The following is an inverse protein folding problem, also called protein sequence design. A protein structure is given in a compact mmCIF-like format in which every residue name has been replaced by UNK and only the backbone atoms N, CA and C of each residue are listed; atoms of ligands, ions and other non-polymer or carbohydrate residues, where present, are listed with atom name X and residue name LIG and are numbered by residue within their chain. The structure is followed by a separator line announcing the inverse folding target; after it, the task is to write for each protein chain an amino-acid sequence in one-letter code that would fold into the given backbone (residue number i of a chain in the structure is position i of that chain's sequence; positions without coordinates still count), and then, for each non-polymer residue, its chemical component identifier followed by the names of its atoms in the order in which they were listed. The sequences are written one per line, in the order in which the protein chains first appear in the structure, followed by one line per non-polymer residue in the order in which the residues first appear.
data_IF_794840771345
#
_entry.id   IF_794840771345
#
_cell.length_a   1.000
_cell.length_b   1.000
_cell.length_c   1.000
_cell.angle_alpha   90.00
_cell.angle_beta   90.00
_cell.angle_gamma   90.00
#
_symmetry.space_group_name_H-M   'P 1'
#
loop_
_entity.id
_entity.type
_entity.pdbx_description
1 polymer ?
#
# COMPACT_ATOMS: atom_id res chain seq x y z
N UNK A 1 -32.30 -55.84 13.84
CA UNK A 1 -30.58 -56.00 13.72
C UNK A 1 -30.84 -53.71 13.07
N UNK A 2 -30.43 -53.41 13.74
CA UNK A 2 -30.22 -51.81 13.42
C UNK A 2 -28.83 -51.50 12.54
N UNK A 3 -28.75 -51.26 11.86
CA UNK A 3 -28.07 -50.85 11.11
C UNK A 3 -27.96 -49.19 11.39
N UNK A 4 -26.92 -48.80 11.87
CA UNK A 4 -26.42 -47.75 12.63
C UNK A 4 -25.42 -46.83 11.08
N UNK A 5 -25.91 -46.32 10.62
CA UNK A 5 -25.28 -45.26 9.58
C UNK A 5 -24.62 -43.99 10.10
N UNK A 6 -23.14 -44.25 10.45
CA UNK A 6 -22.58 -43.35 10.54
C UNK A 6 -22.12 -42.24 9.00
N UNK A 7 -22.93 -41.27 9.52
CA UNK A 7 -22.36 -40.43 8.51
C UNK A 7 -21.48 -39.03 9.11
N UNK A 8 -19.86 -40.03 8.39
CA UNK A 8 -18.86 -38.86 8.55
C UNK A 8 -18.94 -37.81 7.76
N UNK A 9 -19.40 -36.62 8.67
CA UNK A 9 -19.19 -34.90 7.70
C UNK A 9 -18.38 -34.68 7.69
N UNK A 10 -17.61 -35.14 6.80
CA UNK A 10 -15.69 -34.19 6.34
C UNK A 10 -16.03 -32.53 6.24
N UNK A 11 -16.28 -31.83 7.28
CA UNK A 11 -15.25 -30.18 7.32
C UNK A 11 -14.46 -30.30 6.26
N UNK A 12 -14.62 -30.26 5.81
CA UNK A 12 -13.29 -29.80 4.54
C UNK A 12 -13.17 -28.22 5.09
N UNK A 13 -12.56 -27.73 6.00
CA UNK A 13 -12.15 -26.55 6.37
C UNK A 13 -11.37 -26.10 5.08
N UNK A 14 -12.14 -24.84 4.39
CA UNK A 14 -11.36 -24.57 2.80
C UNK A 14 -10.27 -23.67 3.62
N UNK A 15 -9.23 -23.79 3.77
CA UNK A 15 -7.84 -23.31 3.83
C UNK A 15 -8.04 -22.39 3.00
N UNK A 16 -7.94 -21.17 3.22
CA UNK A 16 -7.96 -20.27 2.03
C UNK A 16 -6.30 -20.03 1.98
N UNK A 17 -5.75 -20.06 0.71
CA UNK A 17 -4.65 -20.45 0.77
C UNK A 17 -4.47 -18.70 0.91
N UNK A 18 -3.25 -18.16 1.33
CA UNK A 18 -2.94 -16.52 1.81
C UNK A 18 -2.46 -16.28 0.34
N UNK A 19 -2.26 -15.55 0.22
CA UNK A 19 -1.50 -15.17 -1.65
C UNK A 19 -0.36 -14.54 -0.87
N UNK A 20 0.71 -15.08 -1.85
CA UNK A 20 1.81 -14.49 -2.45
C UNK A 20 1.85 -12.99 -1.97
N UNK A 21 2.94 -12.81 -1.45
CA UNK A 21 3.41 -11.46 -1.35
C UNK A 21 3.62 -10.66 -2.44
N UNK A 22 3.26 -9.37 -2.62
CA UNK A 22 3.58 -8.64 -4.07
C UNK A 22 4.23 -7.35 -3.45
N UNK A 23 6.19 -7.72 -4.23
CA UNK A 23 6.66 -6.73 -4.23
C UNK A 23 6.38 -5.02 -4.31
N UNK A 24 6.25 -3.81 -3.82
CA UNK A 24 6.40 -2.60 -4.44
C UNK A 24 7.02 -2.45 -5.50
N UNK A 25 7.92 -2.79 -5.21
CA UNK A 25 8.97 -2.92 -6.95
C UNK A 25 8.07 -3.36 -7.85
N UNK A 26 6.91 -4.20 -7.58
CA UNK A 26 6.68 -5.02 -8.61
C UNK A 26 5.51 -4.15 -9.52
N UNK A 27 4.90 -2.44 -8.87
CA UNK A 27 3.97 -1.92 -8.93
C UNK A 27 5.03 -1.23 -9.96
N UNK A 28 6.28 -0.91 -10.16
CA UNK A 28 7.15 0.14 -10.88
C UNK A 28 7.27 -0.42 -12.34
N UNK A 29 7.39 0.45 -13.24
CA UNK A 29 7.47 -0.50 -14.71
C UNK A 29 9.51 -0.70 -14.67
N UNK A 30 9.67 -1.47 -15.38
CA UNK A 30 11.06 -1.71 -15.70
C UNK A 30 11.58 -0.82 -15.06
N UNK A 31 11.75 0.40 -16.09
CA UNK A 31 12.21 1.55 -16.34
C UNK A 31 12.13 2.42 -15.11
N UNK A 32 11.38 2.61 -14.65
CA UNK A 32 11.35 3.03 -13.12
C UNK A 32 12.15 2.65 -11.93
N UNK A 33 11.96 1.23 -11.75
CA UNK A 33 12.46 0.80 -10.78
C UNK A 33 14.36 1.02 -11.29
N UNK A 34 15.13 0.95 -12.57
CA UNK A 34 16.42 1.25 -12.86
C UNK A 34 16.76 2.65 -12.15
N UNK A 35 16.03 3.70 -12.83
CA UNK A 35 15.66 5.26 -12.42
C UNK A 35 15.92 4.90 -10.81
N UNK A 36 15.40 4.45 -10.48
CA UNK A 36 15.47 4.66 -8.46
C UNK A 36 16.58 3.64 -8.41
N UNK A 37 16.91 2.67 -8.76
CA UNK A 37 18.01 1.97 -8.10
C UNK A 37 19.35 2.84 -8.64
N UNK A 38 19.48 4.08 -9.55
CA UNK A 38 20.16 4.90 -9.87
C UNK A 38 20.57 5.84 -9.06
N UNK A 39 19.34 5.96 -8.39
CA UNK A 39 19.81 7.09 -7.56
C UNK A 39 20.93 7.66 -6.50
N UNK A 40 21.24 8.59 -6.03
CA UNK A 40 22.45 9.01 -5.75
C UNK A 40 21.79 8.63 -4.02
N UNK A 41 22.25 8.16 -3.11
CA UNK A 41 22.06 8.37 -1.61
C UNK A 41 21.92 9.13 -1.74
N UNK A 42 20.58 9.80 -0.84
CA UNK A 42 20.34 11.26 -0.76
C UNK A 42 20.51 10.89 0.99
N UNK A 43 21.72 11.74 1.44
CA UNK A 43 21.78 11.92 3.20
C UNK A 43 21.18 12.63 3.62
N UNK A 44 19.79 12.49 4.40
CA UNK A 44 19.38 12.71 5.32
C UNK A 44 20.16 13.65 6.32
N UNK A 45 21.30 13.64 6.64
CA UNK A 45 22.73 14.64 7.68
C UNK A 45 22.86 15.68 6.96
N UNK A 46 22.62 15.83 5.65
CA UNK A 46 22.89 17.38 4.82
C UNK A 46 22.08 18.29 5.16
N UNK A 47 22.20 19.70 5.00
CA UNK A 47 21.43 20.52 5.08
C UNK A 47 21.09 20.66 3.94
N UNK A 48 21.68 20.15 3.25
CA UNK A 48 20.62 20.13 1.42
C UNK A 48 19.91 19.34 1.41
N UNK A 49 20.02 17.75 1.97
CA UNK A 49 18.75 16.75 1.81
C UNK A 49 18.02 17.26 2.46
N UNK A 50 17.78 17.92 3.94
CA UNK A 50 16.47 18.54 4.29
C UNK A 50 15.67 19.41 3.55
N UNK A 51 16.49 20.89 2.59
CA UNK A 51 16.24 21.60 2.38
C UNK A 51 14.95 21.24 0.87
N UNK A 52 15.80 19.88 0.03
CA UNK A 52 15.19 19.31 -0.89
C UNK A 52 13.35 18.90 -0.49
N UNK A 53 13.13 18.61 0.67
CA UNK A 53 11.72 18.16 1.31
C UNK A 53 11.51 19.09 1.79
N UNK A 54 11.54 20.01 2.59
CA UNK A 54 11.32 21.01 3.52
C UNK A 54 10.55 22.35 2.81
N UNK A 55 10.56 22.55 1.60
CA UNK A 55 10.03 24.15 0.56
C UNK A 55 8.99 23.88 -0.32
N UNK A 56 8.41 22.50 0.09
CA UNK A 56 7.05 22.31 -0.87
C UNK A 56 6.24 23.05 0.13
N UNK A 57 5.41 23.66 -0.19
CA UNK A 57 3.87 23.95 0.10
C UNK A 57 2.71 22.91 -0.32
N UNK A 58 2.90 21.54 0.17
CA UNK A 58 2.33 20.84 0.33
C UNK A 58 2.73 19.81 -0.87
N UNK A 59 2.17 18.36 -0.93
CA UNK A 59 2.73 17.22 -1.48
C UNK A 59 2.60 16.94 -3.07
N UNK A 60 2.24 17.78 -3.57
CA UNK A 60 1.51 17.96 -4.49
C UNK A 60 3.00 19.10 -5.52
N UNK A 61 3.51 19.37 -5.52
CA UNK A 61 4.89 20.54 -5.71
C UNK A 61 5.82 20.28 -5.63
N UNK A 62 5.78 19.56 -7.46
CA UNK A 62 7.45 19.36 -7.94
C UNK A 62 8.62 20.10 -7.54
N UNK A 63 9.48 19.08 -6.92
CA UNK A 63 10.64 19.41 -6.77
C UNK A 63 11.55 19.34 -8.03
N UNK A 64 12.14 20.81 -8.56
CA UNK A 64 13.04 20.31 -10.00
C UNK A 64 13.89 19.42 -9.75
N UNK A 65 14.55 19.84 -8.36
CA UNK A 65 15.55 19.29 -7.86
C UNK A 65 15.53 17.51 -7.60
N UNK A 66 14.23 17.36 -7.74
CA UNK A 66 14.57 15.49 -7.55
C UNK A 66 14.14 15.28 -8.93
N UNK A 67 14.81 14.14 -9.09
CA UNK A 67 14.69 12.87 -9.81
C UNK A 67 12.78 12.62 -10.68
N UNK A 68 12.97 12.62 -11.96
CA UNK A 68 11.68 12.62 -12.56
C UNK A 68 10.45 11.50 -12.02
N UNK A 69 11.66 10.40 -11.43
CA UNK A 69 10.92 8.70 -11.06
C UNK A 69 10.63 9.27 -9.90
N UNK A 70 10.80 10.37 -8.84
CA UNK A 70 9.62 10.56 -7.72
C UNK A 70 8.27 10.92 -8.15
N UNK A 71 7.96 11.51 -9.34
CA UNK A 71 6.81 11.99 -9.54
C UNK A 71 6.35 10.99 -10.51
N UNK A 72 6.96 9.65 -10.86
CA UNK A 72 5.90 8.80 -11.94
C UNK A 72 4.91 8.07 -11.13
N UNK A 73 3.62 8.42 -12.28
CA UNK A 73 2.40 7.83 -12.22
C UNK A 73 2.47 6.31 -13.06
N UNK A 74 3.76 5.96 -13.89
CA UNK A 74 3.90 4.89 -14.30
C UNK A 74 3.49 3.51 -14.31
N UNK A 75 2.46 2.43 -14.45
CA UNK A 75 2.02 1.62 -13.90
C UNK A 75 2.59 0.37 -14.85
N UNK A 76 2.14 -0.35 -14.08
CA UNK A 76 2.29 -2.06 -14.63
C UNK A 76 0.86 -3.07 -15.03
N UNK A 77 0.58 -2.44 -16.21
CA UNK A 77 -0.96 -2.71 -16.74
C UNK A 77 -1.16 -4.47 -16.29
N UNK A 78 -0.28 -5.09 -16.45
CA UNK A 78 -0.17 -6.55 -16.19
C UNK A 78 -1.45 -6.61 -14.98
N UNK A 79 -0.95 -5.59 -13.58
CA UNK A 79 -1.54 -6.25 -12.48
C UNK A 79 -3.10 -5.64 -12.11
N UNK A 80 -3.75 -4.90 -13.64
CA UNK A 80 -5.26 -4.54 -13.29
C UNK A 80 -6.01 -5.66 -13.07
N UNK A 81 -6.82 -5.60 -12.29
CA UNK A 81 -7.84 -6.88 -12.23
C UNK A 81 -7.10 -8.09 -11.01
N UNK A 82 -5.62 -7.69 -10.67
CA UNK A 82 -5.04 -8.93 -10.08
C UNK A 82 -5.61 -9.29 -8.81
N UNK A 83 -5.23 -10.40 -7.75
CA UNK A 83 -5.72 -10.29 -6.45
C UNK A 83 -4.13 -10.03 -6.04
N UNK A 84 -3.97 -9.35 -5.50
CA UNK A 84 -2.70 -9.15 -4.59
C UNK A 84 -2.79 -9.52 -2.55
N UNK A 85 -1.46 -9.03 -2.49
CA UNK A 85 -1.23 -9.26 -1.42
C UNK A 85 0.02 -8.09 -0.75
N UNK A 86 -0.03 -7.21 -0.40
CA UNK A 86 0.54 -6.12 -0.14
C UNK A 86 1.14 -5.54 1.50
N UNK A 87 2.26 -5.49 1.30
CA UNK A 87 2.87 -5.02 3.23
C UNK A 87 2.79 -3.64 3.36
N UNK A 88 2.28 -2.94 4.51
CA UNK A 88 2.59 -1.35 3.93
C UNK A 88 1.96 -0.51 5.10
N UNK A 89 1.86 1.02 5.13
CA UNK A 89 1.22 1.38 6.54
C UNK A 89 0.20 2.13 6.26
N UNK A 90 -0.40 2.30 6.71
CA UNK A 90 -2.17 3.51 6.20
C UNK A 90 -2.14 4.70 6.29
N UNK A 91 -1.98 5.52 5.32
CA UNK A 91 -2.93 6.84 6.01
C UNK A 91 -3.68 6.82 5.42
N UNK A 92 -4.53 7.10 6.86
CA UNK A 92 -6.23 6.89 6.76
C UNK A 92 -6.26 8.34 6.27
N UNK A 93 -7.85 8.47 5.08
CA UNK A 93 -8.22 9.21 4.52
C UNK A 93 -9.84 9.67 4.98
N UNK A 94 -10.53 8.56 5.38
CA UNK A 94 -12.33 8.28 5.40
C UNK A 94 -12.35 7.14 6.68
N UNK A 95 -13.65 7.49 7.29
CA UNK A 95 -13.77 6.95 8.71
C UNK A 95 -15.26 6.56 8.57
N UNK A 96 -15.79 4.96 9.22
CA UNK A 96 -17.15 5.14 9.18
C UNK A 96 -17.61 5.93 10.64
N UNK A 97 -18.80 5.71 11.14
CA UNK A 97 -19.39 6.92 12.38
C UNK A 97 -18.90 5.74 13.63
N UNK A 98 -18.25 5.37 13.52
CA UNK A 98 -17.61 4.09 14.79
C UNK A 98 -16.18 4.56 14.97
N UNK A 99 -15.55 5.08 13.73
CA UNK A 99 -14.00 5.65 13.62
C UNK A 99 -13.37 4.79 13.04
N UNK A 100 -13.53 3.83 12.55
CA UNK A 100 -13.22 2.57 11.70
C UNK A 100 -12.91 3.07 10.14
N UNK A 101 -11.17 3.12 10.13
CA UNK A 101 -10.79 3.63 8.67
C UNK A 101 -11.95 2.50 7.39
N UNK A 102 -12.11 3.39 6.57
CA UNK A 102 -12.86 2.53 5.49
C UNK A 102 -11.97 3.02 4.09
N UNK A 103 -11.41 4.32 4.01
CA UNK A 103 -10.34 5.06 2.98
C UNK A 103 -9.53 5.01 3.42
N UNK A 104 -7.93 4.77 2.85
CA UNK A 104 -6.47 5.13 3.43
C UNK A 104 -5.97 4.54 2.08
N UNK A 105 -5.06 6.00 2.04
CA UNK A 105 -3.38 4.66 1.42
C UNK A 105 -2.60 4.17 2.30
N UNK A 106 -2.31 2.82 0.87
CA UNK A 106 -0.93 2.31 1.74
C UNK A 106 0.04 2.51 0.77
N UNK A 107 1.27 2.70 1.63
CA UNK A 107 2.63 3.30 1.40
C UNK A 107 3.58 2.25 1.86
N UNK A 108 4.83 2.19 1.32
CA UNK A 108 5.35 1.28 1.79
C UNK A 108 6.62 1.34 2.86
N UNK A 109 6.46 2.66 3.05
CA UNK A 109 7.26 3.09 4.47
C UNK A 109 6.72 4.51 5.51
N UNK A 110 6.82 3.73 6.83
CA UNK A 110 6.13 4.34 7.84
C UNK A 110 6.55 5.71 7.90
N UNK A 111 5.57 6.76 7.77
CA UNK A 111 5.28 8.26 8.06
C UNK A 111 5.43 9.35 6.61
N UNK A 112 5.44 8.42 5.60
CA UNK A 112 5.28 8.90 4.46
C UNK A 112 3.95 9.70 4.37
N UNK A 113 4.08 10.90 3.66
CA UNK A 113 3.11 11.48 3.65
C UNK A 113 2.80 12.81 4.67
N UNK A 114 3.53 12.48 5.56
CA UNK A 114 3.03 13.30 6.98
C UNK A 114 4.81 13.81 8.01
N UNK A 115 5.48 13.37 7.51
CA UNK A 115 7.29 13.33 7.87
C UNK A 115 8.09 13.18 6.78
N UNK A 116 7.90 12.81 5.88
CA UNK A 116 8.64 12.67 4.71
C UNK A 116 8.04 12.73 3.61
N UNK A 117 9.14 12.44 2.50
CA UNK A 117 8.30 12.75 1.01
C UNK A 117 7.73 11.86 1.04
N UNK A 118 6.58 12.40 0.06
CA UNK A 118 5.54 11.28 -0.20
C UNK A 118 6.17 10.03 -1.39
N UNK A 119 6.00 8.86 -1.18
CA UNK A 119 6.24 7.64 -2.08
C UNK A 119 5.30 8.54 -3.67
N UNK A 120 6.69 8.15 -5.44
CA UNK A 120 5.57 8.23 -6.16
C UNK A 120 3.96 7.95 -6.36
N UNK A 121 3.39 8.31 -7.22
CA UNK A 121 2.21 7.73 -7.57
C UNK A 121 2.45 6.59 -7.51
N UNK A 122 2.90 5.65 -8.21
CA UNK A 122 2.96 4.21 -8.23
C UNK A 122 3.49 3.71 -7.18
N UNK A 123 3.90 4.48 -6.30
CA UNK A 123 4.04 3.60 -4.52
C UNK A 123 3.01 4.39 -3.83
N UNK A 124 1.80 4.80 -4.34
CA UNK A 124 0.72 4.49 -3.43
C UNK A 124 -0.44 3.95 -4.10
N UNK A 125 -1.36 3.50 -3.11
CA UNK A 125 -2.39 2.48 -3.43
C UNK A 125 -3.75 3.00 -2.70
N UNK A 126 -4.64 3.33 -3.19
CA UNK A 126 -6.17 3.78 -2.49
C UNK A 126 -6.65 2.66 -2.28
N UNK A 127 -6.54 2.33 -0.70
CA UNK A 127 -7.28 1.05 -0.51
C UNK A 127 -8.79 1.59 -0.03
N UNK A 128 -10.09 0.83 -0.62
CA UNK A 128 -11.02 0.69 -0.21
C UNK A 128 -11.32 -0.82 0.50
N UNK A 129 -12.10 -0.24 1.91
CA UNK A 129 -12.50 -1.52 2.90
C UNK A 129 -13.39 -1.04 3.44
N UNK A 130 -14.29 -1.08 2.77
CA UNK A 130 -15.90 -0.88 3.48
C UNK A 130 -16.06 -1.84 4.82
N UNK A 131 -15.89 -2.94 5.48
CA UNK A 131 -15.50 -3.33 6.30
C UNK A 131 -15.07 -2.72 7.61
N UNK A 132 -14.26 -1.30 7.38
CA UNK A 132 -13.55 -0.75 8.51
C UNK A 132 -12.41 -1.65 8.71
N UNK A 133 -11.65 -0.57 9.06
CA UNK A 133 -10.56 -1.27 10.36
C UNK A 133 -10.24 -0.25 11.17
N UNK A 134 -9.89 -0.54 12.63
CA UNK A 134 -9.78 0.11 13.57
C UNK A 134 -7.92 0.14 13.48
N UNK A 135 -7.86 1.91 13.38
CA UNK A 135 -6.34 2.11 13.65
C UNK A 135 -6.05 2.66 14.61
N UNK A 136 -5.51 1.82 15.62
CA UNK A 136 -5.02 2.46 17.00
C UNK A 136 -3.28 2.82 16.80
N UNK A 137 -2.70 2.84 15.56
CA UNK A 137 -1.34 3.08 15.31
C UNK A 137 -1.16 3.08 14.12
N UNK A 138 -0.51 4.24 13.38
CA UNK A 138 -0.73 3.91 12.26
C UNK A 138 0.58 3.91 11.43
N UNK A 139 1.71 3.61 12.17
CA UNK A 139 2.97 3.20 12.23
C UNK A 139 3.02 1.64 12.11
N UNK A 140 2.06 1.08 12.39
CA UNK A 140 2.08 -0.01 12.41
C UNK A 140 1.75 -1.05 11.35
N UNK A 141 2.72 -1.68 10.65
CA UNK A 141 2.67 -2.24 9.56
C UNK A 141 1.08 -2.97 9.63
N UNK A 142 0.65 -3.43 7.73
CA UNK A 142 -0.74 -3.72 7.78
C UNK A 142 -0.09 -5.06 6.80
N UNK A 143 -0.72 -6.04 6.43
CA UNK A 143 -1.41 -6.60 5.12
C UNK A 143 -2.27 -6.42 4.76
N UNK A 144 -2.39 -6.25 3.94
CA UNK A 144 -3.64 -5.80 2.52
C UNK A 144 -4.03 -6.45 1.80
N UNK A 145 -4.86 -7.36 1.47
CA UNK A 145 -5.11 -8.59 0.25
C UNK A 145 -6.23 -8.15 -0.55
N UNK A 146 -6.24 -8.09 -1.83
CA UNK A 146 -7.36 -7.53 -2.36
C UNK A 146 -7.22 -7.52 -4.02
N UNK A 147 -8.11 -7.08 -4.79
CA UNK A 147 -8.14 -6.85 -6.36
C UNK A 147 -7.46 -5.26 -5.95
N UNK A 148 -6.14 -5.54 -7.29
CA UNK A 148 -5.28 -4.22 -7.68
C UNK A 148 -6.15 -3.85 -8.47
N UNK A 149 -6.24 -2.61 -9.02
CA UNK A 149 -6.75 -1.88 -10.17
C UNK A 149 -5.76 -0.69 -10.64
N UNK A 150 -5.54 -0.56 -12.01
CA UNK A 150 -4.93 0.54 -12.63
C UNK A 150 -5.19 1.65 -13.21
N UNK A 151 -5.38 2.50 -11.64
CA UNK A 151 -6.34 3.63 -11.61
C UNK A 151 -5.98 4.84 -11.02
N UNK A 152 -6.00 5.90 -11.84
CA UNK A 152 -5.08 7.21 -11.34
C UNK A 152 -6.69 7.84 -10.30
N UNK A 153 -5.97 7.47 -9.30
CA UNK A 153 -6.94 8.82 -8.32
C UNK A 153 -6.10 9.70 -7.95
N UNK A 154 -6.43 10.89 -7.51
CA UNK A 154 -6.33 12.43 -6.70
C UNK A 154 -7.27 13.16 -6.22
N UNK A 155 -6.83 13.31 -4.28
CA UNK A 155 -7.12 14.10 -3.55
C UNK A 155 -6.36 15.06 -3.44
N UNK A 156 -6.96 15.71 -1.88
CA UNK A 156 -6.07 17.07 -1.37
C UNK A 156 -4.67 16.64 -1.23
N UNK A 157 -4.62 15.04 -0.54
CA UNK A 157 -3.26 14.98 0.02
C UNK A 157 -2.38 14.47 -1.00
N UNK A 158 -2.81 13.22 -2.27
CA UNK A 158 -1.88 12.87 -2.77
C UNK A 158 -2.30 12.60 -4.22
N UNK A 159 -1.47 11.94 -5.33
CA UNK A 159 -2.12 11.17 -6.46
C UNK A 159 -1.61 9.83 -6.44
N UNK A 160 -2.55 9.25 -6.79
CA UNK A 160 -2.13 7.32 -6.62
C UNK A 160 -2.01 6.82 -8.05
N UNK A 161 -1.07 5.79 -8.68
CA UNK A 161 -1.66 5.36 -9.66
C UNK A 161 -2.62 3.91 -9.31
N UNK A 162 -2.70 3.64 -8.79
CA UNK A 162 -3.23 2.22 -8.20
C UNK A 162 -4.37 2.44 -7.27
N UNK A 163 -5.57 1.90 -7.42
CA UNK A 163 -7.03 1.39 -6.38
C UNK A 163 -6.43 -0.01 -5.82
N UNK A 164 -7.00 -0.03 -4.81
CA UNK A 164 -7.54 -1.85 -4.30
C UNK A 164 -8.82 -1.64 -3.59
N UNK A 165 -9.44 -2.82 -3.97
CA UNK A 165 -11.03 -3.46 -3.43
C UNK A 165 -10.21 -4.06 -2.72
N UNK A 166 -10.10 -3.96 -1.25
CA UNK A 166 -9.51 -4.86 -0.28
C UNK A 166 -10.59 -5.82 0.43
N UNK A 167 -10.33 -6.62 0.25
CA UNK A 167 -11.12 -7.70 1.00
C UNK A 167 -10.61 -8.58 2.39
N UNK A 168 -9.26 -8.22 2.82
CA UNK A 168 -9.10 -8.72 4.05
C UNK A 168 -7.62 -7.27 4.10
N UNK A 169 -8.04 -6.89 5.21
CA UNK A 169 -7.00 -6.06 6.25
C UNK A 169 -6.34 -6.44 7.80
N UNK A 170 -5.39 -6.87 7.86
CA UNK A 170 -4.92 -6.87 9.43
C UNK A 170 -3.28 -6.64 9.36
N UNK A 171 -3.08 -6.46 10.64
CA UNK A 171 -2.14 -6.16 11.40
C UNK A 171 -0.70 -7.40 10.66
N UNK A 172 0.49 -6.64 10.79
CA UNK A 172 1.23 -7.51 10.55
C UNK A 172 1.84 -8.25 12.08
N UNK A 173 1.78 -9.81 12.09
CA UNK A 173 2.86 -9.93 13.38
C UNK A 173 3.99 -11.02 13.09
N UNK A 174 4.47 -10.99 14.50
CA UNK A 174 5.66 -11.84 14.72
C UNK A 174 5.78 -13.00 13.70
N UNK A 175 4.53 -13.44 13.40
CA UNK A 175 4.83 -14.62 13.09
C UNK A 175 4.82 -14.69 11.21
N UNK A 176 4.98 -13.58 10.88
CA UNK A 176 4.69 -13.06 8.99
C UNK A 176 5.99 -12.76 9.06
N UNK A 177 7.25 -12.59 10.31
CA UNK A 177 8.19 -12.03 9.69
C UNK A 177 9.62 -13.10 10.06
N UNK A 178 8.75 -14.43 10.68
CA UNK A 178 9.86 -15.66 10.19
C UNK A 178 9.92 -16.47 9.14
#
# INVERSE_FOLDING_TARGET
MRHLLFALLLLAGLARAELPETDWLDLMPPEDRQALEEMPDISHDSPEGNSLFYGTNGLRQQNPDLPAVMYSSKTVPELDGKAVRLGGYPVPLESDAQGNSTLFFLVPYPGACIHVPPPPPNQLVLVHYPSGLRLDDIYAPLWVSGKLRVESVSNELADAAYAMDAREVRAVTDEDLD
#
